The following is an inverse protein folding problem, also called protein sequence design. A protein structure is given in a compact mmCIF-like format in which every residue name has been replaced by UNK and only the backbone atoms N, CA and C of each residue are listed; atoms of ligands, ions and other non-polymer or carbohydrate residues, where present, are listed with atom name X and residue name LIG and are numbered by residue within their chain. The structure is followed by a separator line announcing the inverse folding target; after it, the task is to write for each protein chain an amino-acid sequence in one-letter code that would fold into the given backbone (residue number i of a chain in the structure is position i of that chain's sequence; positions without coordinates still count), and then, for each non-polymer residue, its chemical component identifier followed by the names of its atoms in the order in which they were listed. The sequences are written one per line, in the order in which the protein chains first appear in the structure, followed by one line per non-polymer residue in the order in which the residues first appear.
data_IF_708200061819
#
_entry.id   IF_708200061819
#
_cell.length_a   1.000
_cell.length_b   1.000
_cell.length_c   1.000
_cell.angle_alpha   90.00
_cell.angle_beta   90.00
_cell.angle_gamma   90.00
#
_symmetry.space_group_name_H-M   'P 1'
#
loop_
_entity.id
_entity.type
_entity.pdbx_description
1 polymer ?
#
# COMPACT_ATOMS: atom_id res chain seq x y z
N UNK A 1 -45.83 -50.45 -11.93
CA UNK A 1 -45.05 -49.19 -12.80
C UNK A 1 -44.65 -47.99 -11.31
N UNK A 2 -42.89 -48.10 -11.19
CA UNK A 2 -42.43 -47.47 -10.22
C UNK A 2 -41.65 -46.15 -10.66
N UNK A 3 -41.84 -45.15 -10.18
CA UNK A 3 -41.51 -44.56 -10.98
C UNK A 3 -40.20 -43.49 -9.76
N UNK A 4 -38.80 -44.12 -10.37
CA UNK A 4 -38.09 -43.91 -9.77
C UNK A 4 -37.62 -42.06 -9.80
N UNK A 5 -37.27 -41.18 -8.37
CA UNK A 5 -37.39 -39.43 -8.51
C UNK A 5 -35.88 -39.82 -8.31
N UNK A 6 -34.91 -39.49 -9.07
CA UNK A 6 -33.61 -38.42 -9.15
C UNK A 6 -33.33 -37.31 -8.64
N UNK A 7 -32.98 -37.24 -7.22
CA UNK A 7 -32.77 -35.78 -7.32
C UNK A 7 -31.07 -35.72 -7.05
N UNK A 8 -31.09 -34.72 -8.47
CA UNK A 8 -30.04 -34.31 -8.90
C UNK A 8 -29.55 -33.21 -7.64
N UNK A 9 -28.60 -33.58 -6.55
CA UNK A 9 -27.98 -32.21 -5.53
C UNK A 9 -27.00 -31.37 -6.62
N UNK A 10 -26.95 -30.69 -6.95
CA UNK A 10 -26.28 -29.32 -7.30
C UNK A 10 -25.77 -29.17 -6.25
N UNK A 11 -24.07 -29.75 -6.35
CA UNK A 11 -23.00 -29.20 -5.32
C UNK A 11 -22.00 -27.84 -5.98
N UNK A 12 -22.73 -26.94 -5.28
CA UNK A 12 -22.56 -25.34 -5.93
C UNK A 12 -21.74 -25.21 -4.70
N UNK A 13 -20.19 -25.28 -5.66
CA UNK A 13 -18.67 -24.98 -5.19
C UNK A 13 -18.57 -23.59 -5.15
N UNK A 14 -19.08 -22.58 -3.95
CA UNK A 14 -18.54 -21.85 -4.05
C UNK A 14 -17.06 -21.52 -3.98
N UNK A 15 -16.53 -21.16 -5.23
CA UNK A 15 -15.06 -20.55 -5.15
C UNK A 15 -14.91 -19.27 -4.13
N UNK A 16 -14.74 -19.63 -2.89
CA UNK A 16 -13.74 -18.56 -2.02
C UNK A 16 -12.80 -18.17 -3.10
N UNK A 17 -12.49 -16.91 -3.51
CA UNK A 17 -11.02 -16.22 -4.25
C UNK A 17 -10.65 -16.06 -3.10
N UNK A 18 -9.72 -16.86 -2.83
CA UNK A 18 -8.90 -16.44 -1.78
C UNK A 18 -7.81 -15.48 -2.53
N UNK A 19 -7.97 -14.10 -2.19
CA UNK A 19 -6.92 -13.41 -1.86
C UNK A 19 -5.62 -14.11 -1.23
N UNK A 20 -4.67 -14.04 -2.55
CA UNK A 20 -3.58 -14.26 -1.77
C UNK A 20 -2.56 -13.11 -0.63
N UNK A 21 -2.55 -13.18 0.21
CA UNK A 21 -1.37 -13.01 1.18
C UNK A 21 0.24 -12.57 0.69
N UNK A 22 0.65 -11.08 0.81
CA UNK A 22 1.65 -11.26 0.45
C UNK A 22 2.38 -10.13 1.91
N UNK A 23 3.77 -10.41 1.73
CA UNK A 23 5.04 -10.00 2.40
C UNK A 23 6.08 -9.31 1.03
N UNK A 24 6.09 -7.68 1.75
CA UNK A 24 7.30 -7.10 0.18
C UNK A 24 7.79 -6.65 1.47
N UNK A 25 9.42 -7.11 0.98
CA UNK A 25 10.35 -6.11 2.41
C UNK A 25 10.80 -5.53 0.84
N UNK A 26 11.52 -3.93 1.37
CA UNK A 26 11.85 -2.95 0.92
C UNK A 26 12.59 -2.46 1.54
N UNK A 27 13.24 -1.70 1.06
CA UNK A 27 14.44 -0.05 1.64
C UNK A 27 14.34 0.75 0.90
N UNK A 28 13.93 2.12 1.55
CA UNK A 28 13.94 2.94 1.35
C UNK A 28 15.15 4.02 1.65
N UNK A 29 15.76 4.72 0.59
CA UNK A 29 17.23 5.69 0.89
C UNK A 29 16.51 7.03 0.59
N UNK A 30 17.23 7.52 1.52
CA UNK A 30 17.02 9.32 1.61
C UNK A 30 18.03 10.01 2.35
N UNK A 31 18.97 10.79 1.78
CA UNK A 31 19.86 11.52 2.19
C UNK A 31 21.07 11.04 2.74
N UNK A 32 21.17 9.54 2.28
CA UNK A 32 22.13 8.47 2.72
C UNK A 32 21.85 7.83 3.94
N UNK A 33 20.60 8.18 4.28
CA UNK A 33 20.00 7.03 5.24
C UNK A 33 19.22 5.72 4.50
N UNK A 34 20.04 4.55 4.93
CA UNK A 34 18.64 3.48 4.58
C UNK A 34 17.74 3.23 5.47
N UNK A 35 16.45 2.86 5.35
CA UNK A 35 15.21 2.52 6.39
C UNK A 35 14.82 1.39 5.62
N UNK A 36 14.78 -0.25 6.10
CA UNK A 36 14.54 -0.76 5.81
C UNK A 36 12.44 -1.25 6.15
N UNK A 37 11.21 -1.13 5.37
CA UNK A 37 10.52 -1.63 5.53
C UNK A 37 9.60 -2.63 5.47
N UNK A 38 8.86 -3.55 6.34
CA UNK A 38 8.40 -4.22 5.86
C UNK A 38 7.02 -4.14 5.44
N UNK A 39 6.06 -4.22 4.39
CA UNK A 39 4.48 -4.22 3.81
C UNK A 39 3.81 -5.89 3.54
N UNK A 40 2.74 -6.11 4.96
CA UNK A 40 2.20 -7.08 4.69
C UNK A 40 0.77 -6.52 4.47
N UNK A 41 -0.01 -7.82 3.49
CA UNK A 41 -1.33 -6.87 2.34
C UNK A 41 -2.00 -8.49 3.15
N UNK A 42 -3.06 -8.09 3.42
CA UNK A 42 -4.34 -9.56 3.84
C UNK A 42 -5.50 -9.10 3.79
N UNK A 43 -6.11 -9.03 2.13
CA UNK A 43 -7.55 -8.06 2.06
C UNK A 43 -7.62 -6.73 1.65
N UNK A 44 -8.33 -6.42 2.60
CA UNK A 44 -8.79 -4.97 2.28
C UNK A 44 -7.51 -4.42 3.27
N UNK A 45 -6.91 -5.20 4.56
CA UNK A 45 -6.14 -4.88 5.79
C UNK A 45 -4.14 -4.82 4.92
N UNK A 46 -3.78 -3.84 5.45
CA UNK A 46 -2.46 -3.80 5.13
C UNK A 46 -1.49 -3.62 6.22
N UNK A 47 -0.44 -3.65 6.67
CA UNK A 47 0.54 -3.46 7.62
C UNK A 47 1.96 -2.89 7.33
N UNK A 48 2.22 -2.07 7.45
CA UNK A 48 3.63 -1.45 7.63
C UNK A 48 4.20 -1.49 8.47
N UNK A 49 5.17 -2.22 8.52
CA UNK A 49 6.20 -2.28 9.62
C UNK A 49 7.93 -1.39 8.94
N UNK A 50 7.33 0.13 9.54
CA UNK A 50 8.15 0.85 9.45
C UNK A 50 9.79 0.70 10.06
N UNK A 51 9.96 0.49 10.87
CA UNK A 51 11.21 0.19 11.93
C UNK A 51 10.63 -0.88 13.35
N UNK A 52 10.99 -1.10 14.27
CA UNK A 52 11.10 -1.42 15.74
C UNK A 52 9.98 -1.18 16.28
N UNK A 53 10.42 0.25 16.48
CA UNK A 53 9.34 1.13 17.60
C UNK A 53 8.01 1.60 16.52
N UNK A 54 7.65 1.63 15.35
CA UNK A 54 5.95 2.10 14.79
C UNK A 54 5.92 1.17 13.69
N UNK A 55 4.55 0.68 13.80
CA UNK A 55 3.81 0.28 12.81
C UNK A 55 2.31 0.79 12.39
N UNK A 56 1.97 0.92 11.02
CA UNK A 56 0.91 1.49 10.50
C UNK A 56 -0.04 0.60 10.09
N UNK A 57 -1.52 0.20 10.18
CA UNK A 57 -2.22 -0.50 10.24
C UNK A 57 -3.66 0.26 9.45
N UNK A 58 -3.43 0.11 7.65
CA UNK A 58 -4.66 0.64 7.04
C UNK A 58 -5.66 -0.48 7.06
N UNK A 59 -6.70 0.33 6.63
CA UNK A 59 -8.04 -0.45 5.92
C UNK A 59 -7.88 0.09 4.66
N UNK A 60 -7.68 -0.50 3.72
CA UNK A 60 -7.86 0.10 2.36
C UNK A 60 -9.21 0.11 1.68
N UNK A 61 -10.14 -0.51 2.38
CA UNK A 61 -11.67 -0.19 2.15
C UNK A 61 -12.22 1.16 2.75
N UNK A 62 -11.86 0.98 4.25
CA UNK A 62 -12.21 2.54 4.51
C UNK A 62 -11.67 3.89 4.45
N UNK A 63 -10.10 3.53 4.51
CA UNK A 63 -8.98 4.43 4.53
C UNK A 63 -8.53 5.06 6.25
N UNK A 64 -8.88 3.99 6.54
CA UNK A 64 -8.82 4.57 8.15
C UNK A 64 -7.36 3.95 8.62
N UNK A 65 -6.54 4.56 9.47
CA UNK A 65 -5.52 4.61 9.81
C UNK A 65 -5.21 4.24 11.27
N UNK A 66 -4.20 3.00 11.81
CA UNK A 66 -4.23 3.00 12.73
C UNK A 66 -2.59 2.64 12.88
N UNK A 67 -1.74 3.50 14.19
CA UNK A 67 -0.32 3.59 14.31
C UNK A 67 -0.22 3.21 15.44
N UNK A 68 0.69 2.03 15.54
CA UNK A 68 1.68 1.54 16.97
C UNK A 68 2.45 2.13 17.06
N UNK A 69 3.02 2.30 18.43
CA UNK A 69 3.84 2.72 19.02
C UNK A 69 4.08 2.05 19.66
N UNK A 70 5.16 0.96 19.29
CA UNK A 70 5.70 -0.25 20.44
C UNK A 70 6.18 0.00 22.32
N UNK A 71 7.11 0.88 21.89
CA UNK A 71 7.99 1.11 22.66
C UNK A 71 7.17 1.91 24.29
N UNK A 72 6.23 2.55 23.84
CA UNK A 72 4.59 3.43 24.60
C UNK A 72 3.48 2.27 25.03
N UNK A 73 3.18 0.95 23.63
CA UNK A 73 2.65 0.48 24.07
C UNK A 73 1.34 1.41 23.44
N UNK A 74 1.23 2.31 22.74
CA UNK A 74 0.24 3.44 22.40
C UNK A 74 -0.15 3.06 21.19
N UNK A 75 -1.94 3.16 20.64
CA UNK A 75 -2.07 2.96 19.05
C UNK A 75 -3.22 4.41 19.64
N UNK A 76 -2.73 5.04 18.37
CA UNK A 76 -3.56 6.23 17.71
C UNK A 76 -4.54 6.02 16.17
N UNK A 77 -5.60 6.12 16.53
CA UNK A 77 -6.07 5.50 15.56
C UNK A 77 -6.49 7.40 14.64
N UNK A 78 -6.49 7.23 13.28
CA UNK A 78 -6.23 8.31 12.33
C UNK A 78 -7.95 7.74 11.72
N UNK A 79 -8.99 8.88 11.19
CA UNK A 79 -10.02 8.72 10.14
C UNK A 79 -9.44 8.91 8.96
N UNK A 80 -10.45 8.19 8.13
CA UNK A 80 -10.18 8.39 6.63
C UNK A 80 -9.80 9.91 6.34
N UNK A 81 -10.84 10.36 7.14
CA UNK A 81 -11.26 12.34 6.44
C UNK A 81 -10.18 12.93 7.21
N UNK A 82 -8.95 12.67 8.53
CA UNK A 82 -8.08 13.23 8.78
C UNK A 82 -6.99 12.93 8.03
N UNK A 83 -6.65 11.61 7.47
CA UNK A 83 -5.59 11.42 6.61
C UNK A 83 -5.82 11.96 5.41
N UNK A 84 -7.11 12.49 4.58
CA UNK A 84 -7.26 13.05 3.63
C UNK A 84 -7.16 14.40 3.95
N UNK A 85 -7.84 15.38 4.78
CA UNK A 85 -7.24 16.40 5.15
C UNK A 85 -5.59 16.60 4.71
N UNK A 86 -4.48 15.56 5.62
CA UNK A 86 -3.20 15.73 5.81
C UNK A 86 -2.20 16.05 5.11
N UNK A 87 -3.32 14.91 3.99
CA UNK A 87 -2.42 14.51 2.62
C UNK A 87 -3.02 16.05 1.31
N UNK A 88 -3.87 16.68 1.79
CA UNK A 88 -4.26 17.61 1.09
C UNK A 88 -3.76 18.96 1.29
N UNK A 89 -2.91 18.86 2.40
CA UNK A 89 -2.10 20.05 3.18
C UNK A 89 -0.83 19.80 2.57
N UNK A 90 -0.33 18.82 2.94
CA UNK A 90 0.98 18.16 2.59
C UNK A 90 0.67 18.48 0.43
N UNK A 91 0.25 18.03 -0.28
CA UNK A 91 -0.07 18.61 -2.14
C UNK A 91 -0.12 19.83 -2.17
N UNK A 92 -0.75 20.58 -1.44
CA UNK A 92 -0.58 22.08 -1.35
C UNK A 92 0.77 22.48 -0.51
N UNK A 93 1.65 22.55 0.09
CA UNK A 93 3.19 22.64 0.58
C UNK A 93 3.43 22.14 -0.26
N UNK A 94 3.97 21.05 -1.72
CA UNK A 94 4.44 20.52 -2.47
C UNK A 94 4.18 21.36 -3.65
N UNK A 95 3.40 22.64 -3.59
CA UNK A 95 2.49 23.16 -5.00
C UNK A 95 1.81 22.16 -5.92
N UNK A 96 1.87 21.17 -6.04
CA UNK A 96 0.95 20.08 -6.69
C UNK A 96 -0.44 20.53 -6.69
N UNK A 97 -0.75 20.37 -8.06
CA UNK A 97 -2.36 21.29 -8.64
C UNK A 97 -3.46 20.15 -9.30
N UNK A 98 -2.93 19.01 -9.05
CA UNK A 98 -3.59 17.79 -10.22
C UNK A 98 -4.22 17.14 -9.35
N UNK A 99 -5.93 16.88 -9.46
CA UNK A 99 -6.61 16.02 -8.61
C UNK A 99 -6.91 14.67 -10.17
N UNK A 100 -6.31 15.02 -11.39
CA UNK A 100 -6.21 14.35 -12.35
C UNK A 100 -5.47 12.75 -12.15
N UNK A 101 -5.48 12.03 -12.38
CA UNK A 101 -4.66 10.86 -12.65
C UNK A 101 -3.88 11.09 -13.45
N UNK A 102 -2.47 11.70 -13.56
CA UNK A 102 -1.86 11.91 -15.17
C UNK A 102 -1.64 10.93 -15.46
N UNK A 103 -1.73 10.93 -17.16
CA UNK A 103 -1.44 10.23 -18.14
C UNK A 103 -0.20 9.75 -18.22
N UNK A 104 0.56 8.55 -17.04
CA UNK A 104 2.02 8.78 -16.76
C UNK A 104 2.47 7.94 -18.35
N UNK A 105 3.13 8.18 -18.98
CA UNK A 105 3.74 7.72 -19.96
C UNK A 105 5.21 6.98 -19.59
N UNK A 106 5.28 5.47 -20.11
CA UNK A 106 6.77 4.89 -19.03
C UNK A 106 7.11 4.82 -20.43
N UNK A 107 8.50 5.33 -20.74
CA UNK A 107 9.57 5.26 -21.94
C UNK A 107 10.73 4.55 -20.99
N UNK A 108 11.15 3.68 -22.05
CA UNK A 108 12.27 2.42 -21.67
C UNK A 108 13.41 3.32 -21.96
N UNK A 109 14.14 3.49 -21.26
CA UNK A 109 15.58 4.23 -21.76
C UNK A 109 16.32 3.25 -22.49
N UNK A 110 16.32 1.86 -22.44
CA UNK A 110 17.70 0.77 -23.25
C UNK A 110 18.71 -0.05 -21.99
N UNK A 111 18.84 1.00 -20.88
CA UNK A 111 19.74 0.41 -20.12
C UNK A 111 18.80 -0.98 -19.29
N UNK A 112 19.54 -1.60 -18.62
CA UNK A 112 19.58 -2.96 -18.08
C UNK A 112 20.22 -2.63 -16.60
N UNK A 113 20.00 -3.57 -15.75
CA UNK A 113 20.54 -3.98 -14.63
C UNK A 113 20.35 -4.96 -13.47
N UNK A 114 21.01 -6.05 -13.42
CA UNK A 114 20.82 -7.27 -12.11
C UNK A 114 20.51 -6.37 -11.17
N UNK A 115 19.07 -6.33 -10.85
CA UNK A 115 18.37 -6.07 -8.87
C UNK A 115 18.33 -7.61 -8.06
N UNK A 116 18.56 -7.96 -7.45
CA UNK A 116 17.60 -9.01 -6.79
C UNK A 116 17.92 -10.36 -7.36
N UNK A 117 18.64 -10.46 -8.37
CA UNK A 117 18.63 -11.05 -9.28
C UNK A 117 18.11 -11.14 -10.33
N UNK A 118 17.09 -10.72 -10.99
CA UNK A 118 16.56 -10.05 -11.80
C UNK A 118 17.18 -9.03 -12.91
N UNK A 119 16.75 -9.81 -14.23
CA UNK A 119 17.50 -8.23 -15.14
C UNK A 119 15.88 -7.37 -14.96
N UNK A 120 16.78 -6.23 -14.95
CA UNK A 120 15.44 -5.01 -15.03
C UNK A 120 15.57 -4.04 -16.42
N UNK A 121 14.69 -3.11 -16.65
CA UNK A 121 15.02 -2.73 -18.20
C UNK A 121 14.58 -0.97 -17.13
N UNK A 122 15.33 -0.14 -17.38
CA UNK A 122 15.00 1.52 -16.82
C UNK A 122 14.12 1.70 -17.61
N UNK A 123 13.17 2.09 -17.23
CA UNK A 123 12.21 3.28 -17.53
C UNK A 123 11.70 4.98 -16.73
N UNK A 124 11.81 5.86 -17.48
CA UNK A 124 11.08 7.16 -17.10
C UNK A 124 9.56 7.32 -17.01
N UNK A 125 9.71 7.94 -16.61
CA UNK A 125 8.20 8.84 -16.09
C UNK A 125 8.45 10.24 -15.72
N UNK A 126 7.59 11.23 -15.22
CA UNK A 126 6.98 12.15 -14.99
C UNK A 126 5.94 11.83 -14.56
N UNK A 127 5.81 12.03 -13.03
CA UNK A 127 4.78 11.89 -11.80
C UNK A 127 4.39 12.59 -11.32
N UNK A 128 3.25 13.30 -11.74
CA UNK A 128 2.91 14.69 -11.09
C UNK A 128 3.89 15.84 -11.18
N UNK A 129 4.66 15.97 -11.93
CA UNK A 129 5.83 16.80 -12.31
C UNK A 129 7.20 15.72 -11.59
N UNK A 130 7.05 15.16 -10.64
CA UNK A 130 8.47 14.52 -9.99
C UNK A 130 9.53 13.53 -11.37
N UNK A 131 10.24 13.73 -11.36
CA UNK A 131 10.80 13.19 -12.29
C UNK A 131 11.05 11.50 -11.75
N UNK A 132 10.83 10.65 -13.02
CA UNK A 132 11.25 9.67 -12.16
C UNK A 132 11.81 8.17 -12.73
N UNK A 133 12.32 7.11 -12.53
CA UNK A 133 12.84 5.98 -12.88
C UNK A 133 12.77 5.14 -12.57
N UNK A 134 12.41 4.23 -13.20
CA UNK A 134 11.49 2.71 -12.44
C UNK A 134 12.63 1.26 -13.24
N UNK A 135 13.22 0.85 -12.66
CA UNK A 135 14.04 -0.28 -12.96
C UNK A 135 13.01 -1.57 -12.58
N UNK A 136 12.50 -2.35 -13.58
CA UNK A 136 11.38 -3.17 -14.32
C UNK A 136 11.35 -4.35 -14.43
N UNK A 137 11.20 -5.19 -13.62
CA UNK A 137 11.61 -6.92 -13.61
C UNK A 137 10.48 -7.23 -14.47
N UNK A 138 10.59 -7.80 -15.85
CA UNK A 138 9.10 -8.29 -16.82
C UNK A 138 9.17 -9.93 -16.27
N UNK A 139 10.19 -10.28 -15.56
CA UNK A 139 10.16 -11.59 -15.49
C UNK A 139 10.12 -12.22 -13.78
N UNK A 140 9.31 -11.40 -13.50
CA UNK A 140 9.06 -11.42 -11.57
C UNK A 140 8.31 -12.30 -11.64
N UNK A 141 7.81 -13.60 -11.16
CA UNK A 141 7.07 -14.18 -10.95
C UNK A 141 5.53 -13.60 -9.89
N UNK A 142 4.50 -13.59 -10.83
CA UNK A 142 3.12 -13.20 -10.60
C UNK A 142 3.18 -11.52 -9.99
N UNK A 143 4.02 -10.61 -10.71
CA UNK A 143 4.18 -9.21 -10.56
C UNK A 143 3.00 -8.63 -10.63
N UNK A 144 1.89 -9.28 -11.40
CA UNK A 144 0.61 -8.22 -11.62
C UNK A 144 -0.28 -8.50 -10.49
N UNK A 145 -0.10 -9.39 -9.69
CA UNK A 145 -1.00 -9.88 -8.55
C UNK A 145 -0.16 -8.60 -7.16
N UNK A 146 1.33 -8.74 -7.16
CA UNK A 146 2.20 -7.92 -6.37
C UNK A 146 1.51 -6.83 -6.55
N UNK A 147 1.81 -6.06 -7.85
CA UNK A 147 1.81 -4.82 -8.25
C UNK A 147 0.19 -4.22 -7.92
N UNK A 148 -0.56 -5.29 -8.46
CA UNK A 148 -2.24 -4.81 -7.88
C UNK A 148 -2.30 -4.45 -6.20
N UNK A 149 -1.55 -5.37 -5.61
CA UNK A 149 -1.83 -5.58 -3.74
C UNK A 149 -1.32 -4.16 -3.23
N UNK A 150 -0.13 -3.51 -4.20
CA UNK A 150 0.68 -2.38 -3.68
C UNK A 150 -0.29 -1.74 -3.83
N UNK A 151 -1.11 -1.39 -5.16
CA UNK A 151 -1.72 -0.64 -5.66
C UNK A 151 -3.02 -0.11 -4.85
N UNK A 152 -3.86 -1.42 -4.14
CA UNK A 152 -4.36 -1.37 -3.43
C UNK A 152 -4.59 -0.63 -2.17
N UNK A 153 -3.04 -0.50 -1.62
CA UNK A 153 -2.94 0.16 -0.11
C UNK A 153 -3.17 1.78 -1.01
N UNK A 154 -2.17 1.92 -2.06
CA UNK A 154 -2.19 3.26 -2.71
C UNK A 154 -3.44 4.18 -3.11
N UNK A 155 -4.52 3.32 -3.72
CA UNK A 155 -5.72 3.74 -4.14
C UNK A 155 -6.56 3.49 -3.34
N UNK A 156 -6.17 3.35 -2.09
CA UNK A 156 -7.19 3.96 -0.51
C UNK A 156 -8.16 5.03 -0.49
N UNK A 157 -9.35 4.82 -0.06
CA UNK A 157 -10.12 6.54 0.01
C UNK A 157 -9.38 7.70 0.98
N UNK A 158 -8.39 7.29 1.88
CA UNK A 158 -7.57 8.22 2.67
C UNK A 158 -6.72 8.45 1.97
N UNK A 159 -5.94 7.77 0.96
CA UNK A 159 -4.48 7.88 0.09
C UNK A 159 -5.35 8.66 -1.29
N UNK A 160 -6.54 9.12 -1.16
CA UNK A 160 -7.33 9.58 -2.48
C UNK A 160 -6.56 10.32 -3.79
N UNK A 161 -6.25 11.78 -2.81
CA UNK A 161 -5.57 13.10 -2.90
C UNK A 161 -4.28 12.52 -3.68
N UNK A 162 -3.53 11.29 -3.11
CA UNK A 162 -1.92 10.93 -3.41
C UNK A 162 -2.07 10.36 -4.92
N UNK A 163 -2.98 10.09 -5.58
CA UNK A 163 -3.44 9.25 -6.72
C UNK A 163 -2.57 9.20 -7.80
N UNK A 164 -2.35 10.59 -7.96
CA UNK A 164 -1.54 11.64 -8.80
C UNK A 164 0.09 10.63 -8.70
N UNK A 165 0.32 10.52 -7.67
CA UNK A 165 1.66 10.20 -7.29
C UNK A 165 1.99 8.02 -7.83
N UNK A 166 1.31 7.41 -8.05
CA UNK A 166 1.03 5.88 -8.24
C UNK A 166 0.58 5.89 -9.74
N UNK A 167 1.10 5.32 -10.22
CA UNK A 167 1.88 4.86 -11.53
C UNK A 167 0.77 2.92 -11.86
N UNK A 168 -0.71 3.34 -12.71
CA UNK A 168 -1.49 2.54 -12.67
C UNK A 168 -0.76 1.21 -13.13
N UNK A 169 -1.31 -0.29 -12.14
CA UNK A 169 -0.99 -1.12 -12.49
C UNK A 169 -0.74 -1.83 -13.85
N UNK A 170 -1.87 -1.67 -14.86
CA UNK A 170 -1.90 -1.97 -16.16
C UNK A 170 -0.66 -1.19 -17.32
N UNK A 171 -0.23 -0.35 -16.60
CA UNK A 171 0.89 0.41 -17.04
C UNK A 171 2.14 0.30 -16.95
N UNK A 172 2.41 -1.01 -15.72
CA UNK A 172 3.25 -1.55 -15.63
C UNK A 172 3.74 -2.62 -16.11
N UNK A 173 4.29 -2.85 -17.17
CA UNK A 173 4.99 -4.25 -17.93
C UNK A 173 5.63 -5.29 -17.18
N UNK A 174 5.91 -4.98 -15.54
CA UNK A 174 6.46 -6.37 -14.95
C UNK A 174 6.86 -5.40 -13.30
N UNK A 175 7.19 -5.65 -12.11
CA UNK A 175 7.85 -5.26 -11.05
C UNK A 175 8.81 -4.12 -10.97
N UNK A 176 8.57 -2.92 -10.72
CA UNK A 176 9.48 -2.26 -10.61
C UNK A 176 10.09 -2.38 -8.78
N UNK A 177 11.58 -3.13 -9.61
CA UNK A 177 12.21 -3.50 -8.25
C UNK A 177 13.48 -2.60 -7.75
N UNK A 178 13.43 -1.39 -8.30
CA UNK A 178 14.18 -0.04 -8.09
C UNK A 178 13.13 0.91 -8.10
N UNK A 179 12.88 2.05 -7.64
CA UNK A 179 12.18 3.06 -7.86
C UNK A 179 13.24 4.90 -7.93
N UNK A 180 13.68 5.40 -8.10
CA UNK A 180 14.06 6.71 -7.90
C UNK A 180 13.31 8.27 -8.12
N UNK A 181 12.57 9.01 -7.26
CA UNK A 181 11.94 9.49 -7.01
C UNK A 181 12.87 10.87 -7.03
N UNK A 182 12.98 12.23 -7.77
CA UNK A 182 13.54 13.26 -7.53
C UNK A 182 12.92 14.45 -7.86
N UNK A 183 12.92 14.84 -6.35
CA UNK A 183 12.01 15.85 -5.69
C UNK A 183 12.93 16.88 -5.20
N UNK A 184 13.11 18.11 -5.80
CA UNK A 184 14.10 19.36 -5.57
C UNK A 184 15.43 19.11 -5.30
N UNK A 185 15.62 17.96 -6.44
CA UNK A 185 17.20 17.60 -6.56
C UNK A 185 17.56 16.72 -6.02
N UNK A 186 16.65 16.14 -4.87
CA UNK A 186 17.37 15.54 -4.05
C UNK A 186 16.32 13.92 -4.50
N UNK A 187 17.23 12.65 -4.61
CA UNK A 187 16.87 11.57 -4.82
C UNK A 187 16.23 10.42 -3.21
N UNK A 188 15.11 9.90 -3.80
CA UNK A 188 14.58 9.45 -3.18
C UNK A 188 14.26 7.82 -3.49
N UNK A 189 14.92 6.66 -3.18
CA UNK A 189 15.58 5.45 -3.81
C UNK A 189 14.68 4.81 -2.54
N UNK A 190 13.81 3.90 -3.67
CA UNK A 190 12.85 2.77 -2.84
C UNK A 190 13.49 1.39 -4.01
N UNK A 191 13.74 0.43 -2.89
CA UNK A 191 14.43 -1.02 -3.52
C UNK A 191 13.17 -2.31 -2.77
N UNK A 192 12.98 -2.45 -3.17
CA UNK A 192 11.89 -4.20 -3.25
C UNK A 192 13.17 -5.17 -3.23
N UNK A 193 13.37 -5.78 -2.05
CA UNK A 193 14.31 -6.98 -1.62
C UNK A 193 13.23 -8.20 -2.16
N UNK A 194 12.28 -8.36 -1.65
CA UNK A 194 11.55 -9.43 -1.78
C UNK A 194 10.01 -9.09 -2.17
N UNK A 195 9.16 -9.61 -2.89
CA UNK A 195 7.61 -10.29 -2.52
C UNK A 195 7.07 -11.46 -2.60
N UNK A 196 6.51 -11.53 -1.88
CA UNK A 196 6.23 -13.03 -1.38
C UNK A 196 4.56 -13.37 -1.71
N UNK A 197 4.27 -14.20 -2.05
CA UNK A 197 3.03 -14.53 -1.37
C UNK A 197 3.01 -15.50 0.04
N UNK A 198 2.34 -15.25 1.08
CA UNK A 198 2.29 -16.31 2.63
C UNK A 198 1.08 -16.10 3.18
N UNK A 199 0.80 -17.11 3.64
CA UNK A 199 -0.57 -16.97 4.76
C UNK A 199 0.20 -16.38 5.93
N UNK A 200 -0.81 -15.05 6.16
CA UNK A 200 -0.92 -14.05 6.92
C UNK A 200 -1.77 -14.72 8.17
N UNK A 201 -1.57 -14.40 9.64
CA UNK A 201 -2.22 -14.62 10.90
C UNK A 201 -3.07 -13.53 11.10
N UNK A 202 -4.23 -12.96 10.99
CA UNK A 202 -4.99 -12.00 11.47
C UNK A 202 -4.29 -10.90 12.46
N UNK A 203 -4.34 -11.84 13.44
CA UNK A 203 -3.09 -11.08 15.09
C UNK A 203 -2.31 -9.76 14.25
N UNK A 204 -1.32 -10.24 12.77
CA UNK A 204 -0.35 -9.25 12.21
C UNK A 204 -1.53 -7.68 12.18
N UNK A 205 -2.71 -7.97 11.91
CA UNK A 205 -3.60 -6.83 12.08
C UNK A 205 -4.27 -6.04 13.08
N UNK A 206 -4.07 -6.86 13.87
CA UNK A 206 -4.99 -6.14 15.31
C UNK A 206 -4.04 -5.81 16.26
N UNK A 207 -4.52 -4.67 17.04
CA UNK A 207 -4.08 -4.01 18.21
C UNK A 207 -4.36 -4.74 19.83
N UNK A 208 -2.17 -4.83 19.77
CA UNK A 208 -2.31 -5.86 21.09
C UNK A 208 -3.16 -5.15 22.30
N UNK A 209 -3.33 -6.41 22.74
CA UNK A 209 -4.55 -5.71 24.12
C UNK A 209 -3.92 -5.04 25.65
N UNK A 210 -2.72 -4.90 25.23
CA UNK A 210 -2.02 -4.13 26.10
C UNK A 210 -1.60 -2.68 25.85
N UNK A 211 -1.96 -2.63 24.15
CA UNK A 211 -1.68 -1.30 24.13
C UNK A 211 -2.83 0.27 24.67
N UNK A 212 -2.30 1.43 24.77
CA UNK A 212 -3.51 2.35 25.11
C UNK A 212 -3.69 3.38 24.14
N UNK A 213 -4.88 3.43 23.75
CA UNK A 213 -5.80 4.45 22.97
C UNK A 213 -5.12 5.60 23.38
N UNK A 214 -4.41 6.75 22.17
CA UNK A 214 -4.62 8.07 22.56
C UNK A 214 -5.30 9.10 21.16
N UNK A 215 -5.80 9.79 21.82
CA UNK A 215 -6.96 10.57 21.22
C UNK A 215 -5.79 11.36 20.02
N UNK A 216 -5.57 12.06 18.98
CA UNK A 216 -5.03 12.99 18.21
C UNK A 216 -5.38 14.30 18.71
N UNK A 217 -4.81 14.87 18.64
CA UNK A 217 -4.88 16.21 18.87
C UNK A 217 -5.91 16.74 18.00
N UNK A 218 -6.72 17.44 18.08
CA UNK A 218 -8.14 17.79 16.16
C UNK A 218 -9.10 16.49 16.15
N UNK A 219 -9.02 15.51 17.19
CA UNK A 219 -10.16 14.75 16.56
C UNK A 219 -11.40 14.94 17.55
N UNK A 220 -12.32 15.28 17.08
CA UNK A 220 -13.92 15.83 17.76
C UNK A 220 -14.27 14.55 18.33
N UNK A 221 -14.52 14.67 19.77
CA UNK A 221 -15.30 13.49 20.55
C UNK A 221 -16.36 13.22 19.64
N UNK A 222 -16.54 12.31 18.92
CA UNK A 222 -18.16 11.55 18.46
C UNK A 222 -18.57 11.75 19.55
N UNK A 223 -19.77 12.36 19.64
CA UNK A 223 -20.80 12.09 20.47
C UNK A 223 -20.96 11.08 21.40
N UNK A 224 -20.77 11.11 22.90
CA UNK A 224 -21.27 10.06 23.63
C UNK A 224 -22.84 10.63 23.87
N UNK A 225 -23.82 9.73 23.48
CA UNK A 225 -25.33 9.38 23.57
C UNK A 225 -25.82 10.50 25.03
N UNK A 226 -26.21 11.63 24.71
CA UNK A 226 -26.50 12.66 25.45
C UNK A 226 -27.58 11.35 26.46
N UNK A 227 -27.50 11.37 27.56
CA UNK A 227 -27.44 10.83 28.90
C UNK A 227 -29.65 11.55 28.88
N UNK A 228 -30.50 10.55 28.66
CA UNK A 228 -31.83 11.12 29.43
C UNK A 228 -31.60 11.39 30.31
N UNK A 229 -32.65 12.47 30.78
CA UNK A 229 -32.64 13.04 32.45
C UNK A 229 -34.24 12.58 32.32
#
# INVERSE_FOLDING_TARGET
MKKSILATAALACLALTARADYVIKEEIEHSGKVQPISIKVKGPKVRLDVNEANSVIIDSATGDMTILVHPQKIVVKISSDMVRAQMKALKELLGQKSDAVADIELKPTGNHEQIAGYDTEEYTADVDGIPTSLFIAKTYPDYQKIVAAIYQVQNSPALGEARGLVIPPDKLPGLPLRTIHTIKGQKIVTNIDSAQETDLPDTDFSIPADYKELTPPGAAKKDAPAGQR
#
